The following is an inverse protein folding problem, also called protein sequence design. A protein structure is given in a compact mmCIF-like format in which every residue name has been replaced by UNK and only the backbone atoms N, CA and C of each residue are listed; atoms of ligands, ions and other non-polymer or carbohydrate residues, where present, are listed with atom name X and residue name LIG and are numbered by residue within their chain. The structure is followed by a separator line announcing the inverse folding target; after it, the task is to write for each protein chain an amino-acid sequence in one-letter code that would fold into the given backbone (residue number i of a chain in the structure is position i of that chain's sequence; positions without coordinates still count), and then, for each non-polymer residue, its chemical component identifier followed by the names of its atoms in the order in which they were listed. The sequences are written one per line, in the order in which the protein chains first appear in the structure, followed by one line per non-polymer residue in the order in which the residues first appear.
data_IF_159075061930
#
_entry.id   IF_159075061930
#
_cell.length_a   1.000
_cell.length_b   1.000
_cell.length_c   1.000
_cell.angle_alpha   90.00
_cell.angle_beta   90.00
_cell.angle_gamma   90.00
#
_symmetry.space_group_name_H-M   'P 1'
#
loop_
_entity.id
_entity.type
_entity.pdbx_description
1 polymer ?
#
# COMPACT_ATOMS: atom_id res chain seq x y z
N UNK A 1 -16.91 -13.26 26.70
CA UNK A 1 -15.87 -12.93 26.10
C UNK A 1 -15.83 -13.41 24.57
N UNK A 2 -16.37 -13.24 23.71
CA UNK A 2 -16.29 -13.97 22.16
C UNK A 2 -15.01 -13.99 21.71
N UNK A 3 -14.92 -14.89 21.53
CA UNK A 3 -13.68 -15.76 20.89
C UNK A 3 -13.66 -14.76 19.44
N UNK A 4 -12.10 -14.30 19.35
CA UNK A 4 -11.78 -13.07 18.10
C UNK A 4 -12.06 -14.07 16.55
N UNK A 5 -12.88 -14.03 15.85
CA UNK A 5 -13.39 -14.82 14.86
C UNK A 5 -11.56 -13.94 13.76
N UNK A 6 -11.07 -15.53 14.33
CA UNK A 6 -9.63 -15.43 13.00
C UNK A 6 -10.25 -14.80 11.82
N UNK A 7 -9.57 -13.84 11.76
CA UNK A 7 -9.76 -12.81 10.35
C UNK A 7 -9.22 -13.66 9.37
N UNK A 8 -9.95 -14.76 8.00
CA UNK A 8 -9.17 -15.46 7.04
C UNK A 8 -8.68 -14.29 6.21
N UNK A 9 -7.19 -14.53 6.07
CA UNK A 9 -6.21 -13.69 5.61
C UNK A 9 -6.63 -13.90 3.55
N UNK A 10 -7.17 -14.83 3.58
CA UNK A 10 -7.28 -15.50 2.40
C UNK A 10 -7.89 -14.32 1.48
N UNK A 11 -8.91 -13.78 2.14
CA UNK A 11 -9.99 -12.75 1.03
C UNK A 11 -9.52 -11.37 1.38
N UNK A 12 -8.80 -11.14 2.07
CA UNK A 12 -8.13 -9.71 2.15
C UNK A 12 -8.00 -8.84 0.50
N UNK A 13 -8.21 -7.93 0.25
CA UNK A 13 -7.53 -7.29 -0.75
C UNK A 13 -6.47 -6.29 0.12
N UNK A 14 -4.81 -6.52 -0.35
CA UNK A 14 -3.97 -5.78 0.12
C UNK A 14 -4.05 -4.45 -0.37
N UNK A 15 -3.87 -3.30 0.77
CA UNK A 15 -3.81 -1.95 0.04
C UNK A 15 -2.42 -1.48 0.24
N UNK A 16 -1.78 -0.51 -0.76
CA UNK A 16 -0.38 0.07 -0.40
C UNK A 16 -0.84 1.53 0.49
N UNK A 17 -0.14 2.28 0.96
CA UNK A 17 0.02 3.81 1.80
C UNK A 17 -0.88 4.65 1.15
N UNK A 18 -0.51 4.70 -0.31
CA UNK A 18 -1.70 5.89 -1.15
C UNK A 18 -2.54 5.07 -1.21
N UNK A 19 -3.27 4.62 -1.57
CA UNK A 19 -4.35 3.62 -1.06
C UNK A 19 -5.23 3.83 -0.34
N UNK A 20 -4.61 3.76 0.78
CA UNK A 20 -5.07 3.74 2.50
C UNK A 20 -5.55 5.43 2.47
N UNK A 21 -4.83 6.30 1.60
CA UNK A 21 -4.92 7.89 1.56
C UNK A 21 -6.61 8.10 1.51
N UNK A 22 -6.65 7.42 0.11
CA UNK A 22 -8.22 7.92 0.06
C UNK A 22 -9.50 7.18 0.21
N UNK A 23 -8.94 5.90 1.07
CA UNK A 23 -10.00 5.01 1.65
C UNK A 23 -9.85 5.97 3.14
N UNK A 24 -9.10 6.56 3.59
CA UNK A 24 -9.29 7.53 4.67
C UNK A 24 -9.92 8.62 4.27
N UNK A 25 -9.81 9.45 3.23
CA UNK A 25 -10.83 10.11 3.00
C UNK A 25 -12.07 10.30 2.28
N UNK A 26 -12.45 9.05 1.99
CA UNK A 26 -13.91 8.32 1.75
C UNK A 26 -14.79 8.43 3.13
N UNK A 27 -14.12 7.92 4.09
CA UNK A 27 -14.39 7.72 5.12
C UNK A 27 -14.99 9.25 6.27
N UNK A 28 -13.93 10.32 6.01
CA UNK A 28 -13.46 11.17 6.90
C UNK A 28 -14.93 12.40 7.70
N UNK A 29 -15.60 11.96 6.30
CA UNK A 29 -17.07 13.01 6.61
C UNK A 29 -18.07 12.17 8.14
N UNK A 30 -17.60 10.84 8.42
CA UNK A 30 -18.90 10.06 8.93
C UNK A 30 -17.74 10.21 10.20
N UNK A 31 -16.33 10.01 9.96
CA UNK A 31 -15.56 10.27 11.37
C UNK A 31 -15.41 11.23 11.84
N UNK A 32 -15.65 12.69 11.51
CA UNK A 32 -15.67 13.62 12.09
C UNK A 32 -16.31 14.47 12.58
N UNK A 33 -17.59 13.52 12.91
CA UNK A 33 -18.66 14.05 13.84
C UNK A 33 -18.47 14.09 14.86
N UNK A 34 -17.83 13.37 15.62
CA UNK A 34 -17.34 13.42 16.80
C UNK A 34 -15.92 13.23 16.54
N UNK A 35 -15.63 14.69 17.13
CA UNK A 35 -13.42 14.41 17.48
C UNK A 35 -13.36 14.09 18.76
N UNK A 36 -13.83 13.92 19.55
CA UNK A 36 -13.70 13.64 20.90
C UNK A 36 -13.75 12.07 21.10
N UNK A 37 -14.26 11.64 20.48
CA UNK A 37 -14.32 10.13 19.45
C UNK A 37 -12.85 9.27 19.68
N UNK A 38 -12.29 7.97 20.22
CA UNK A 38 -11.55 7.41 19.67
C UNK A 38 -11.28 6.94 18.75
N UNK A 39 -12.61 7.13 17.77
CA UNK A 39 -12.30 6.24 16.19
C UNK A 39 -11.81 7.39 15.69
N UNK A 40 -12.38 8.88 15.94
CA UNK A 40 -11.11 10.06 15.27
C UNK A 40 -10.34 10.06 15.84
N UNK A 41 -9.48 10.16 17.09
CA UNK A 41 -8.07 9.89 17.29
C UNK A 41 -7.33 8.73 16.50
N UNK A 42 -7.91 7.52 16.81
CA UNK A 42 -7.10 6.53 15.49
C UNK A 42 -7.11 7.10 14.15
N UNK A 43 -8.22 7.73 13.50
CA UNK A 43 -8.46 8.15 12.15
C UNK A 43 -7.21 9.24 11.56
N UNK A 44 -7.24 9.92 12.46
CA UNK A 44 -6.32 11.63 13.05
C UNK A 44 -4.62 10.75 12.80
N UNK A 45 -4.37 10.07 13.28
CA UNK A 45 -3.06 9.35 13.90
C UNK A 45 -2.76 8.68 12.40
N UNK A 46 -3.66 8.00 11.74
CA UNK A 46 -3.34 6.78 10.69
C UNK A 46 -3.16 7.59 9.39
N UNK A 47 -3.75 8.42 9.43
CA UNK A 47 -3.96 9.86 8.29
C UNK A 47 -2.91 10.48 8.20
N UNK A 48 -2.24 11.07 9.32
CA UNK A 48 -0.87 11.89 9.60
C UNK A 48 0.26 10.92 8.73
N UNK A 49 0.01 9.47 9.44
CA UNK A 49 0.89 8.25 9.09
C UNK A 49 1.07 8.08 7.60
N UNK A 50 -0.06 8.47 6.80
CA UNK A 50 0.27 7.91 5.54
C UNK A 50 0.16 9.17 4.84
N UNK A 51 0.20 10.65 5.17
CA UNK A 51 0.56 11.74 4.60
C UNK A 51 1.92 12.11 4.86
N UNK A 52 2.69 11.68 5.60
CA UNK A 52 4.05 11.35 5.83
C UNK A 52 4.73 10.43 4.94
N UNK A 53 4.17 9.11 4.90
CA UNK A 53 4.82 7.98 3.95
C UNK A 53 4.14 7.79 2.90
N UNK A 54 3.20 7.82 2.54
CA UNK A 54 2.77 7.53 1.31
C UNK A 54 3.60 8.56 0.01
N UNK A 55 4.22 8.15 -1.13
CA UNK A 55 5.13 9.09 -1.78
C UNK A 55 3.97 9.35 -3.20
N UNK A 56 2.63 9.04 -3.29
CA UNK A 56 1.77 8.77 -4.10
C UNK A 56 0.72 9.37 -3.58
N UNK A 57 0.17 11.12 -3.78
CA UNK A 57 -1.00 11.55 -3.36
C UNK A 57 -2.18 11.66 -4.15
N UNK A 58 -2.23 11.48 -5.46
CA UNK A 58 -3.15 11.18 -6.39
C UNK A 58 -4.06 9.47 -6.48
N UNK A 59 -5.47 9.71 -6.13
CA UNK A 59 -5.78 8.45 -6.49
C UNK A 59 -5.38 7.79 -7.93
N UNK A 60 -5.64 8.60 -9.14
CA UNK A 60 -5.30 8.29 -10.27
C UNK A 60 -4.18 7.95 -10.90
N UNK A 61 -2.66 8.37 -10.52
CA UNK A 61 -1.67 7.78 -10.02
C UNK A 61 -1.69 6.29 -9.38
N UNK A 62 -1.96 6.56 -8.12
CA UNK A 62 -1.88 5.38 -7.10
C UNK A 62 -2.72 3.84 -7.91
N UNK A 63 -3.80 4.50 -8.74
CA UNK A 63 -4.99 3.32 -9.06
C UNK A 63 -3.85 2.81 -10.54
N UNK A 64 -3.08 4.03 -11.27
CA UNK A 64 -2.37 3.40 -12.22
C UNK A 64 -0.74 2.56 -11.76
N UNK A 65 -0.53 3.17 -10.83
CA UNK A 65 0.69 2.68 -10.72
C UNK A 65 0.26 0.84 -10.21
N UNK A 66 -0.43 1.03 -9.23
CA UNK A 66 -1.19 -0.45 -9.05
C UNK A 66 -1.22 -1.28 -10.05
N UNK A 67 -1.67 -0.98 -11.47
CA UNK A 67 -2.31 -1.68 -12.77
C UNK A 67 -1.10 -2.08 -13.39
N UNK A 68 -0.45 -1.04 -13.63
CA UNK A 68 1.36 -1.23 -13.66
C UNK A 68 1.85 -2.39 -13.42
N UNK A 69 2.11 -2.35 -11.45
CA UNK A 69 2.90 -3.33 -11.30
C UNK A 69 2.01 -5.32 -11.46
N UNK A 70 0.58 -4.71 -11.44
CA UNK A 70 -0.30 -6.41 -11.64
C UNK A 70 0.33 -6.77 -13.03
N UNK A 71 0.57 -5.67 -14.40
CA UNK A 71 1.19 -5.99 -15.21
C UNK A 71 2.32 -6.59 -15.79
N UNK A 72 3.23 -6.19 -14.63
CA UNK A 72 4.34 -7.03 -14.18
C UNK A 72 4.21 -8.27 -13.63
N UNK A 73 3.02 -8.59 -13.72
CA UNK A 73 3.16 -9.93 -12.79
C UNK A 73 3.27 -9.91 -11.28
N UNK A 74 3.02 -9.22 -10.82
CA UNK A 74 3.12 -8.71 -9.33
C UNK A 74 1.57 -9.01 -8.21
N UNK A 75 1.97 -10.10 -7.54
CA UNK A 75 0.56 -10.29 -6.71
C UNK A 75 0.14 -9.34 -5.95
N UNK A 76 -0.80 -9.32 -5.58
CA UNK A 76 -1.50 -8.44 -4.78
C UNK A 76 -0.77 -8.02 -3.18
N UNK A 77 -0.18 -9.32 -2.81
CA UNK A 77 0.86 -8.65 -1.42
C UNK A 77 2.11 -7.80 -1.92
N UNK A 78 2.73 -8.53 -3.35
CA UNK A 78 3.74 -7.74 -4.02
C UNK A 78 3.31 -6.35 -3.83
N UNK A 79 2.56 -6.29 -4.57
CA UNK A 79 2.05 -4.87 -5.15
C UNK A 79 1.87 -3.67 -3.98
N UNK A 80 0.86 -4.61 -2.65
CA UNK A 80 1.25 -3.62 -1.36
C UNK A 80 1.80 -3.44 -0.82
N UNK A 81 3.17 -4.24 -0.74
CA UNK A 81 4.94 -4.23 0.08
C UNK A 81 5.52 -3.33 -0.72
N UNK A 82 5.42 -2.88 -2.23
CA UNK A 82 6.39 -2.37 -3.15
C UNK A 82 5.60 -0.98 -3.01
N UNK A 83 4.39 -0.87 -2.90
CA UNK A 83 3.35 0.69 -2.98
C UNK A 83 3.44 0.85 -1.43
N UNK A 84 4.26 0.46 -0.70
CA UNK A 84 4.40 1.20 0.46
C UNK A 84 6.00 1.04 1.11
N UNK A 85 7.11 0.77 0.51
CA UNK A 85 8.69 0.28 0.60
C UNK A 85 9.15 1.78 -0.56
N UNK A 86 8.55 1.40 -1.70
CA UNK A 86 9.28 2.00 -2.78
C UNK A 86 10.78 1.50 -2.55
N UNK A 87 11.27 0.48 -3.12
CA UNK A 87 12.98 -0.49 -2.97
C UNK A 87 13.28 0.33 -4.55
N UNK A 88 14.55 0.74 -3.98
CA UNK A 88 15.39 1.94 -4.97
C UNK A 88 16.99 1.21 -5.85
N UNK A 89 16.75 -0.43 -5.76
CA UNK A 89 17.60 -1.19 -6.12
C UNK A 89 17.16 -2.67 -6.26
N UNK A 90 17.45 -3.81 -7.25
CA UNK A 90 17.11 -4.97 -7.46
C UNK A 90 17.26 -5.66 -6.01
N UNK A 91 18.44 -5.24 -5.74
CA UNK A 91 19.12 -5.93 -4.17
C UNK A 91 18.36 -5.80 -2.94
N UNK A 92 17.59 -4.22 -2.94
CA UNK A 92 17.22 -4.02 -1.75
C UNK A 92 15.54 -4.61 -2.25
N UNK A 93 14.71 -4.64 -3.68
CA UNK A 93 13.08 -4.98 -3.61
C UNK A 93 13.42 -6.38 -3.18
N UNK A 94 15.10 -7.69 -3.38
CA UNK A 94 14.69 -8.55 -3.54
C UNK A 94 14.97 -9.22 -1.79
N UNK A 95 15.75 -8.13 -1.25
CA UNK A 95 15.74 -8.41 0.25
C UNK A 95 14.60 -7.89 0.96
N UNK A 96 13.29 -7.28 0.96
CA UNK A 96 12.64 -6.39 1.35
C UNK A 96 11.58 -7.75 1.19
N UNK A 97 11.24 -7.98 -0.18
CA UNK A 97 9.87 -8.77 -0.85
C UNK A 97 10.18 -10.02 -1.13
N UNK A 98 10.86 -10.91 -0.42
CA UNK A 98 11.76 -12.47 -0.39
C UNK A 98 10.84 -13.26 -1.72
N UNK A 99 9.36 -12.93 -1.94
CA UNK A 99 8.47 -13.60 -3.13
C UNK A 99 9.27 -12.87 -4.61
N UNK A 100 9.79 -11.96 -4.54
CA UNK A 100 10.63 -11.02 -5.56
C UNK A 100 12.02 -12.10 -6.00
N UNK A 101 12.32 -12.55 -5.37
CA UNK A 101 13.58 -13.56 -5.07
C UNK A 101 13.07 -14.93 -6.35
N UNK A 102 11.53 -15.21 -6.16
CA UNK A 102 11.52 -16.19 -7.62
C UNK A 102 11.36 -15.94 -8.68
N UNK A 103 11.26 -14.53 -9.26
CA UNK A 103 11.26 -13.87 -10.04
C UNK A 103 12.48 -13.72 -11.35
N UNK A 104 12.40 -13.00 -12.44
CA UNK A 104 13.64 -13.32 -13.25
C UNK A 104 14.17 -11.78 -13.14
N UNK A 105 15.63 -11.95 -12.87
CA UNK A 105 16.00 -10.37 -12.46
C UNK A 105 15.95 -9.29 -13.69
N UNK A 106 15.29 -9.48 -14.55
CA UNK A 106 14.85 -8.60 -16.20
C UNK A 106 13.42 -8.03 -15.42
N UNK A 107 12.50 -8.96 -14.74
CA UNK A 107 11.05 -8.20 -14.46
C UNK A 107 11.28 -7.43 -13.40
N UNK A 108 12.08 -7.96 -12.22
CA UNK A 108 12.47 -7.68 -11.33
C UNK A 108 13.09 -5.84 -11.39
N UNK A 109 14.05 -5.37 -12.61
CA UNK A 109 14.58 -4.25 -12.91
C UNK A 109 13.36 -3.40 -13.81
N UNK A 110 12.62 -4.05 -14.07
CA UNK A 110 11.37 -3.47 -14.68
C UNK A 110 10.16 -2.58 -13.55
N UNK A 111 10.25 -3.37 -12.34
CA UNK A 111 9.70 -3.12 -11.25
C UNK A 111 10.72 -1.71 -10.16
N UNK A 112 11.21 -2.19 -10.81
CA UNK A 112 12.68 -1.24 -9.51
C UNK A 112 12.32 0.42 -11.06
N UNK A 113 12.21 0.12 -12.30
CA UNK A 113 12.46 1.03 -12.65
C UNK A 113 10.71 1.90 -13.09
N UNK A 114 9.93 1.12 -12.55
CA UNK A 114 8.60 1.25 -12.66
C UNK A 114 8.53 2.22 -11.13
N UNK A 115 8.95 1.95 -10.42
CA UNK A 115 9.11 2.56 -8.79
C UNK A 115 9.56 3.78 -8.70
N UNK A 116 10.97 3.63 -9.46
CA UNK A 116 11.19 5.13 -9.30
C UNK A 116 11.34 5.84 -10.20
N UNK A 117 10.30 6.31 -10.96
CA UNK A 117 9.28 7.08 -11.53
C UNK A 117 8.56 7.58 -10.94
N UNK A 118 8.23 7.35 -9.47
CA UNK A 118 7.05 7.85 -9.26
C UNK A 118 7.91 8.00 -7.39
N UNK A 119 9.43 8.40 -7.38
CA UNK A 119 10.06 8.95 -6.41
C UNK A 119 10.53 10.01 -6.70
#
# INVERSE_FOLDING_TARGET
MSEGEELDLKDIHPVTLPEVKYLLESIKRRITLDNRAVSYRIYKQTLLYIDKFARISEKSIADDFRNSLFSLGCSEYEISVIGSLFPQSIEEAKALIPSLGNKDTNTVGKIVDLVLKYT
#
